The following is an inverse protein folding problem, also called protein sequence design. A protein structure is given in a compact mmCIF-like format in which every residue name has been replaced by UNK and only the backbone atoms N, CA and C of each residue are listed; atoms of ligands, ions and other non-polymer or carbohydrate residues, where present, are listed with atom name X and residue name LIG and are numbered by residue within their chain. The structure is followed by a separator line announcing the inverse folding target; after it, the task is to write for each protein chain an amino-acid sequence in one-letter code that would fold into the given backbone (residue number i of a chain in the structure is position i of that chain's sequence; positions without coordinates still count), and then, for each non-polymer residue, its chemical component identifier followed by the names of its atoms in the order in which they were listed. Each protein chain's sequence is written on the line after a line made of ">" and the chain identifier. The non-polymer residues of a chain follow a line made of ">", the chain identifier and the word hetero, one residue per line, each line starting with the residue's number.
data_IF_324875970669
#
_entry.id   IF_324875970669
#
_cell.length_a   1.000
_cell.length_b   1.000
_cell.length_c   1.000
_cell.angle_alpha   90.00
_cell.angle_beta   90.00
_cell.angle_gamma   90.00
#
_symmetry.space_group_name_H-M   'P 1'
#
loop_
_entity.id
_entity.type
_entity.pdbx_description
1 polymer ?
#
# COMPACT_ATOMS: atom_id res chain seq x y z
N UNK A 1 5.00 1.68 11.14
CA UNK A 1 5.53 3.14 10.95
C UNK A 1 4.67 4.44 9.90
N UNK A 2 4.18 3.84 8.76
CA UNK A 2 3.58 4.53 7.58
C UNK A 2 1.99 4.95 8.72
N UNK A 3 1.29 3.68 9.46
CA UNK A 3 0.39 4.48 10.09
C UNK A 3 0.54 5.74 11.09
N UNK A 4 1.44 6.40 11.07
CA UNK A 4 1.43 7.39 11.78
C UNK A 4 2.07 8.61 11.63
N UNK A 5 2.10 8.72 10.03
CA UNK A 5 2.20 9.84 9.07
C UNK A 5 0.89 10.87 8.87
N UNK A 6 1.24 12.01 9.51
CA UNK A 6 0.55 13.22 9.72
C UNK A 6 0.70 14.15 8.30
N UNK A 7 0.16 15.07 7.86
CA UNK A 7 0.87 15.69 7.03
C UNK A 7 1.78 16.59 6.72
N UNK A 8 1.89 16.72 8.24
CA UNK A 8 3.36 17.66 8.24
C UNK A 8 4.90 17.03 9.00
N UNK A 9 4.75 15.57 8.64
CA UNK A 9 6.04 14.70 8.94
C UNK A 9 7.25 15.10 8.48
N UNK A 10 8.07 15.23 8.87
CA UNK A 10 10.10 15.73 8.39
C UNK A 10 10.02 14.20 7.27
N UNK A 11 10.47 14.77 6.03
CA UNK A 11 10.72 13.80 5.14
C UNK A 11 11.85 13.23 5.79
N UNK A 12 12.84 13.64 6.17
CA UNK A 12 13.95 12.32 6.75
C UNK A 12 13.72 11.74 8.03
N UNK A 13 12.83 11.64 8.61
CA UNK A 13 12.86 10.84 10.11
C UNK A 13 11.68 9.99 9.55
N UNK A 14 10.21 10.07 8.76
CA UNK A 14 9.74 9.12 8.69
C UNK A 14 9.52 8.35 7.55
N UNK A 15 10.02 9.14 6.04
CA UNK A 15 9.94 8.66 4.78
C UNK A 15 11.30 7.96 4.57
N UNK A 16 12.42 8.59 4.66
CA UNK A 16 13.77 7.79 4.46
C UNK A 16 13.77 6.53 5.49
N UNK A 17 13.55 6.35 6.85
CA UNK A 17 13.72 5.13 7.22
C UNK A 17 12.38 4.29 7.18
N UNK A 18 11.41 5.04 6.62
CA UNK A 18 10.23 3.86 6.41
C UNK A 18 10.86 3.14 4.72
N UNK A 19 11.50 4.12 4.06
CA UNK A 19 11.64 3.30 2.31
C UNK A 19 12.49 2.01 3.10
N UNK A 20 13.72 2.55 3.58
CA UNK A 20 15.21 1.98 3.81
C UNK A 20 14.66 0.79 4.52
N UNK A 21 13.94 0.79 5.43
CA UNK A 21 12.93 -0.42 6.13
C UNK A 21 12.48 -1.45 5.16
N UNK A 22 11.96 -0.64 4.05
CA UNK A 22 11.12 -1.26 3.60
C UNK A 22 12.21 -2.14 2.29
N UNK A 23 12.57 -1.76 1.46
CA UNK A 23 14.02 -1.88 1.22
C UNK A 23 14.61 -3.18 1.45
N UNK A 24 14.97 -3.15 2.87
CA UNK A 24 15.77 -4.26 3.51
C UNK A 24 15.11 -5.72 3.95
N UNK A 25 13.68 -4.96 4.27
CA UNK A 25 12.37 -6.17 4.05
C UNK A 25 12.48 -6.96 2.99
N UNK A 26 12.56 -6.31 1.44
CA UNK A 26 12.55 -6.49 0.24
C UNK A 26 13.77 -7.40 0.26
N UNK A 27 14.93 -7.01 0.40
CA UNK A 27 16.23 -7.51 0.12
C UNK A 27 16.04 -8.79 0.95
N UNK A 28 15.61 -9.23 1.82
CA UNK A 28 15.74 -9.93 2.80
C UNK A 28 15.02 -11.46 2.67
N UNK A 29 13.64 -10.80 1.78
CA UNK A 29 12.84 -11.92 1.29
C UNK A 29 13.34 -12.82 -0.12
N UNK A 30 13.64 -11.31 -0.97
CA UNK A 30 13.85 -11.60 -2.19
C UNK A 30 15.06 -13.11 -2.93
N UNK A 31 16.24 -12.76 -2.00
CA UNK A 31 17.41 -13.54 -2.39
C UNK A 31 17.48 -15.11 -1.74
N UNK A 32 17.14 -15.23 -0.71
CA UNK A 32 16.68 -16.69 -0.58
C UNK A 32 15.26 -17.34 -1.22
N UNK A 33 14.48 -16.44 -1.22
CA UNK A 33 13.27 -16.98 -2.35
C UNK A 33 14.03 -17.83 -3.40
N UNK A 34 14.84 -16.80 -4.22
CA UNK A 34 14.95 -17.04 -5.52
C UNK A 34 15.74 -18.56 -5.44
N UNK A 35 17.13 -18.28 -4.95
CA UNK A 35 17.84 -18.84 -4.28
C UNK A 35 17.18 -20.54 -4.07
N UNK A 36 16.34 -20.80 -3.06
CA UNK A 36 15.27 -21.92 -3.07
C UNK A 36 14.57 -22.32 -4.56
N UNK A 37 14.26 -20.91 -5.20
CA UNK A 37 13.28 -22.35 -6.39
C UNK A 37 14.50 -22.54 -7.25
N UNK A 38 15.59 -21.29 -7.86
CA UNK A 38 16.65 -21.89 -8.46
C UNK A 38 17.11 -22.96 -8.16
N UNK A 39 17.60 -23.73 -6.68
CA UNK A 39 18.09 -24.93 -6.14
C UNK A 39 16.98 -25.85 -6.70
N UNK A 40 15.88 -26.17 -6.85
CA UNK A 40 15.12 -27.04 -7.10
C UNK A 40 14.42 -26.92 -8.96
N UNK A 41 15.56 -26.07 -10.00
CA UNK A 41 15.23 -26.36 -11.54
C UNK A 41 16.60 -26.81 -12.10
N UNK A 42 16.40 -27.55 -12.72
CA UNK A 42 17.62 -28.17 -13.96
C UNK A 42 18.13 -26.91 -14.82
N UNK A 43 19.36 -26.94 -14.49
CA UNK A 43 20.45 -26.07 -14.98
C UNK A 43 19.33 -25.41 -16.73
N UNK A 44 19.43 -25.87 -17.40
CA UNK A 44 18.63 -25.67 -18.97
C UNK A 44 17.21 -25.61 -18.57
N UNK A 45 16.82 -25.37 -17.41
CA UNK A 45 15.57 -24.44 -17.36
C UNK A 45 15.46 -23.47 -16.90
N UNK A 46 16.93 -22.95 -16.59
CA UNK A 46 16.59 -21.55 -15.59
C UNK A 46 16.23 -20.30 -15.66
N UNK A 47 16.69 -20.14 -17.08
CA UNK A 47 15.93 -18.97 -17.66
C UNK A 47 14.27 -18.90 -17.46
N UNK A 48 13.86 -19.89 -18.02
CA UNK A 48 12.16 -20.10 -17.72
C UNK A 48 11.40 -20.13 -16.13
N UNK A 49 12.47 -20.81 -15.62
CA UNK A 49 12.32 -20.65 -14.05
C UNK A 49 12.46 -19.08 -13.57
N UNK A 50 12.77 -18.15 -14.21
CA UNK A 50 13.43 -16.82 -13.76
C UNK A 50 12.46 -16.02 -14.20
N UNK A 51 11.89 -16.21 -15.54
CA UNK A 51 11.09 -15.68 -16.22
C UNK A 51 9.47 -15.81 -15.70
N UNK A 52 9.25 -16.77 -15.22
CA UNK A 52 8.09 -17.19 -14.54
C UNK A 52 8.45 -16.53 -12.94
N UNK A 53 9.00 -16.39 -11.84
CA UNK A 53 9.33 -15.79 -10.92
C UNK A 53 9.15 -14.72 -10.94
N UNK A 54 9.48 -13.59 -11.61
CA UNK A 54 9.54 -12.28 -11.90
C UNK A 54 7.90 -11.91 -12.73
N UNK A 55 7.62 -12.99 -13.41
CA UNK A 55 5.62 -12.63 -14.37
C UNK A 55 5.11 -13.23 -12.95
N UNK A 56 4.83 -14.03 -11.72
CA UNK A 56 4.38 -14.02 -10.69
C UNK A 56 4.86 -12.36 -9.47
N UNK A 57 5.46 -12.13 -9.39
CA UNK A 57 6.47 -10.97 -8.61
C UNK A 57 5.26 -9.69 -8.95
N UNK A 58 5.19 -9.64 -10.92
CA UNK A 58 5.07 -8.92 -11.48
C UNK A 58 3.31 -8.70 -11.18
N UNK A 59 2.76 -9.88 -11.14
CA UNK A 59 1.29 -10.17 -11.11
C UNK A 59 0.87 -9.58 -9.94
N UNK A 60 1.91 -10.16 -8.87
CA UNK A 60 1.63 -10.21 -7.41
C UNK A 60 1.68 -8.55 -6.90
N UNK A 61 2.60 -7.78 -7.47
CA UNK A 61 2.61 -6.37 -7.30
C UNK A 61 1.43 -5.17 -7.94
N UNK A 62 1.02 -6.26 -8.89
CA UNK A 62 -0.44 -5.02 -9.53
C UNK A 62 -1.39 -5.44 -8.64
N UNK A 63 -1.97 -6.99 -8.51
CA UNK A 63 -2.77 -7.31 -7.70
C UNK A 63 -2.49 -6.02 -6.15
N UNK A 64 -1.59 -6.10 -5.71
CA UNK A 64 -1.53 -5.17 -4.42
C UNK A 64 -1.69 -4.09 -4.88
N UNK A 65 -1.23 -3.14 -5.62
CA UNK A 65 -1.76 -1.60 -5.97
C UNK A 65 -3.36 -1.91 -6.49
N UNK A 66 -3.47 -2.64 -7.03
CA UNK A 66 -5.20 -2.69 -7.50
C UNK A 66 -6.22 -2.96 -5.54
N UNK A 67 -5.73 -3.72 -5.26
CA UNK A 67 -6.24 -3.87 -3.78
C UNK A 67 -6.28 -2.55 -2.44
N UNK A 68 -5.26 -2.03 -2.89
CA UNK A 68 -4.97 -0.92 -2.58
C UNK A 68 -5.57 0.74 -2.50
N UNK A 69 -5.75 0.25 -3.84
CA UNK A 69 -6.32 1.63 -4.53
C UNK A 69 -7.85 1.86 -4.25
N UNK A 70 -8.49 0.02 -4.70
CA UNK A 70 -9.42 -0.09 -4.17
C UNK A 70 -10.16 0.35 -2.82
N UNK A 71 -9.51 -0.14 -1.40
CA UNK A 71 -9.80 0.18 0.15
C UNK A 71 -9.55 1.64 -0.27
N UNK A 72 -8.48 2.65 -0.46
CA UNK A 72 -8.61 3.84 -0.71
C UNK A 72 -9.89 4.84 -1.13
N UNK A 73 -10.36 4.18 -2.48
CA UNK A 73 -11.36 4.69 -3.10
C UNK A 73 -12.46 4.27 -2.26
N UNK A 74 -12.94 3.33 -1.46
CA UNK A 74 -14.20 2.97 -0.68
C UNK A 74 -13.71 3.61 0.12
N UNK A 75 -12.95 4.01 1.17
CA UNK A 75 -12.64 4.93 2.25
C UNK A 75 -13.23 6.44 2.26
N UNK A 76 -12.67 6.78 1.26
CA UNK A 76 -11.95 8.12 0.91
C UNK A 76 -13.21 8.96 1.13
N UNK A 77 -14.16 8.46 0.03
CA UNK A 77 -15.52 9.49 -0.39
C UNK A 77 -16.37 9.46 1.04
N UNK A 78 -16.70 8.00 2.09
CA UNK A 78 -17.33 7.92 3.05
C UNK A 78 -17.08 9.26 3.97
N UNK A 79 -15.24 9.10 4.45
CA UNK A 79 -14.49 9.96 5.39
C UNK A 79 -14.41 11.19 5.16
N UNK A 80 -14.89 11.58 3.76
CA UNK A 80 -14.48 12.91 3.05
C UNK A 80 -16.26 13.68 3.19
N UNK A 81 -17.01 12.97 2.66
CA UNK A 81 -18.90 13.21 2.59
C UNK A 81 -19.24 14.31 4.44
N UNK A 82 -18.72 12.49 5.51
CA UNK A 82 -19.07 12.86 6.63
C UNK A 82 -18.16 14.13 7.63
N UNK A 83 -16.96 14.15 7.53
CA UNK A 83 -16.21 16.03 7.16
C UNK A 83 -16.60 16.90 6.71
N UNK A 84 -17.30 17.06 5.56
CA UNK A 84 -18.20 18.10 4.79
C UNK A 84 -19.59 18.28 5.38
N UNK A 85 -20.63 17.54 5.52
CA UNK A 85 -21.74 17.14 6.00
C UNK A 85 -22.45 18.35 6.28
N UNK A 86 -21.22 19.06 7.76
CA UNK A 86 -21.38 20.45 8.67
C UNK A 86 -21.16 21.48 7.61
N UNK A 87 -21.08 21.58 6.01
CA UNK A 87 -20.41 22.68 5.39
C UNK A 87 -21.27 23.28 4.52
N UNK A 88 -21.88 24.32 4.47
CA UNK A 88 -22.53 24.67 3.72
C UNK A 88 -21.74 24.59 1.97
N UNK A 89 -21.51 23.66 1.57
CA UNK A 89 -20.76 23.58 0.54
C UNK A 89 -21.97 23.04 -0.73
N UNK A 90 -21.79 23.97 -2.01
CA UNK A 90 -22.58 23.27 -2.77
C UNK A 90 -22.58 21.79 -3.29
N UNK A 91 -23.53 20.74 -3.42
CA UNK A 91 -23.66 19.37 -3.95
C UNK A 91 -22.37 18.67 -5.06
N UNK A 92 -22.04 19.76 -5.98
CA UNK A 92 -21.42 19.60 -7.09
C UNK A 92 -20.49 19.48 -6.74
N UNK A 93 -19.52 20.21 -5.84
CA UNK A 93 -18.47 20.54 -5.55
C UNK A 93 -18.26 19.37 -4.35
N UNK A 94 -18.69 19.23 -3.61
CA UNK A 94 -18.51 17.88 -2.49
C UNK A 94 -18.55 16.79 -3.17
N UNK A 95 -19.22 16.39 -4.46
CA UNK A 95 -19.41 14.62 -5.18
C UNK A 95 -18.03 15.38 -6.19
N UNK A 96 -17.73 16.28 -6.48
CA UNK A 96 -16.00 16.25 -7.32
C UNK A 96 -15.07 16.19 -6.34
N UNK A 97 -15.60 16.56 -5.23
CA UNK A 97 -13.97 16.42 -4.28
C UNK A 97 -14.09 14.75 -3.70
N UNK A 98 -15.33 14.42 -3.88
CA UNK A 98 -15.19 12.79 -3.10
C UNK A 98 -15.06 11.98 -4.15
N UNK A 99 -14.89 12.71 -5.66
CA UNK A 99 -14.30 11.13 -6.57
C UNK A 99 -13.27 11.30 -6.80
N UNK A 100 -12.47 12.51 -6.50
CA UNK A 100 -10.68 12.38 -6.05
C UNK A 100 -10.56 13.33 -5.72
N UNK A 101 -8.79 13.16 -4.87
CA UNK A 101 -8.21 14.12 -4.37
C UNK A 101 -7.94 14.82 -5.15
N UNK A 102 -7.62 14.62 -6.47
CA UNK A 102 -7.05 15.86 -7.28
C UNK A 102 -7.72 16.88 -7.96
N UNK A 103 -9.41 16.17 -7.93
CA UNK A 103 -10.56 17.14 -8.57
C UNK A 103 -10.78 18.31 -7.22
N UNK A 104 -10.80 17.49 -5.86
CA UNK A 104 -10.87 18.62 -4.43
C UNK A 104 -9.75 19.61 -4.83
N UNK A 105 -8.30 19.56 -4.61
CA UNK A 105 -7.60 19.74 -5.07
C UNK A 105 -7.47 21.26 -5.96
N UNK A 106 -8.15 20.94 -7.05
CA UNK A 106 -8.28 21.26 -8.14
C UNK A 106 -9.45 23.03 -8.02
N UNK A 107 -10.43 22.64 -7.21
CA UNK A 107 -11.23 23.30 -6.76
C UNK A 107 -11.15 24.36 -5.89
N UNK A 108 -10.38 24.26 -4.76
CA UNK A 108 -10.04 24.82 -3.77
C UNK A 108 -9.74 25.86 -3.92
N UNK A 109 -9.13 26.66 -5.17
CA UNK A 109 -8.74 27.99 -5.53
C UNK A 109 -9.94 28.61 -5.57
N UNK A 110 -11.05 28.37 -6.39
CA UNK A 110 -12.26 28.52 -6.30
C UNK A 110 -13.41 28.88 -5.18
N UNK A 111 -12.78 27.97 -4.02
CA UNK A 111 -13.59 28.29 -3.06
C UNK A 111 -13.08 30.10 -2.08
N UNK A 112 -14.40 30.45 -1.59
CA UNK A 112 -13.59 31.20 0.00
C UNK A 112 -13.00 30.70 0.20
N UNK A 113 -12.64 31.90 0.97
CA UNK A 113 -11.50 32.00 1.71
C UNK A 113 -11.62 31.75 3.00
N UNK A 114 -12.53 31.45 3.38
CA UNK A 114 -13.27 31.07 5.02
C UNK A 114 -13.51 29.56 5.02
N UNK A 115 -13.71 28.86 3.83
CA UNK A 115 -14.28 27.55 3.59
C UNK A 115 -13.24 26.63 3.24
N UNK A 116 -12.09 27.67 2.29
CA UNK A 116 -10.81 26.64 1.66
C UNK A 116 -9.78 25.85 2.24
N UNK A 117 -9.62 26.69 3.63
CA UNK A 117 -8.15 25.94 4.70
C UNK A 117 -9.47 24.40 5.21
N UNK A 118 -10.15 24.59 5.69
CA UNK A 118 -11.26 23.89 6.41
C UNK A 118 -11.49 22.53 4.99
N UNK A 119 -12.21 23.07 3.83
CA UNK A 119 -12.13 22.09 2.55
C UNK A 119 -10.60 21.06 2.53
N UNK A 120 -9.24 21.81 2.85
CA UNK A 120 -8.21 21.29 2.72
C UNK A 120 -8.04 20.38 3.47
N UNK A 121 -7.87 20.32 4.76
CA UNK A 121 -7.87 20.36 6.09
C UNK A 121 -8.90 18.69 5.79
N UNK A 122 -10.01 18.94 5.66
CA UNK A 122 -10.87 17.56 5.31
C UNK A 122 -10.22 16.75 4.41
N UNK A 123 -9.89 17.40 3.10
CA UNK A 123 -9.37 16.15 1.86
C UNK A 123 -8.07 15.66 2.63
N UNK A 124 -7.37 16.41 2.95
CA UNK A 124 -5.85 15.86 4.02
C UNK A 124 -6.30 15.03 4.82
N UNK A 125 -7.31 14.63 5.71
CA UNK A 125 -7.19 14.05 6.75
C UNK A 125 -7.94 12.93 6.14
N UNK A 126 -9.35 13.14 6.02
CA UNK A 126 -9.86 11.62 5.17
C UNK A 126 -9.20 10.79 4.25
N UNK A 127 -8.01 11.18 3.09
CA UNK A 127 -7.08 10.67 2.34
C UNK A 127 -5.95 10.32 3.49
N UNK A 128 -5.64 10.56 4.30
CA UNK A 128 -4.81 10.27 5.77
C UNK A 128 -5.10 8.82 6.29
N UNK A 129 -7.02 9.12 6.81
CA UNK A 129 -7.50 7.86 7.32
C UNK A 129 -7.88 6.80 6.42
N UNK A 130 -8.22 7.17 5.17
CA UNK A 130 -8.15 6.23 3.90
C UNK A 130 -6.81 5.22 3.46
N UNK A 131 -5.96 6.28 3.67
CA UNK A 131 -4.03 5.11 3.46
C UNK A 131 -3.87 4.11 4.28
N UNK A 132 -4.49 4.82 6.06
CA UNK A 132 -4.84 4.38 7.08
C UNK A 132 -5.05 2.46 7.07
N UNK A 133 -6.40 3.24 6.79
CA UNK A 133 -7.30 1.80 6.46
C UNK A 133 -6.75 0.85 5.49
N UNK A 134 -6.41 1.38 4.30
CA UNK A 134 -5.19 0.55 3.61
C UNK A 134 -3.91 -0.08 3.56
N UNK A 135 -3.65 0.39 4.68
CA UNK A 135 -2.20 0.17 5.16
C UNK A 135 -2.61 -1.38 6.12
N UNK A 136 -3.73 -1.01 7.09
CA UNK A 136 -4.02 -2.24 8.03
C UNK A 136 -4.59 -3.61 6.78
N UNK A 137 -5.23 -3.09 6.32
CA UNK A 137 -5.67 -4.38 4.88
C UNK A 137 -4.28 -5.09 4.57
N UNK A 138 -3.62 -4.10 4.15
CA UNK A 138 -1.86 -4.91 3.76
C UNK A 138 -1.61 -5.29 4.89
N UNK A 139 -1.34 -5.36 5.85
CA UNK A 139 -0.48 -5.75 7.33
C UNK A 139 -1.30 -6.81 7.15
N UNK A 140 -2.65 -7.08 7.18
CA UNK A 140 -4.00 -8.06 7.67
C UNK A 140 -3.51 -9.46 6.86
N UNK A 141 -3.28 -8.99 5.32
CA UNK A 141 -3.06 -9.43 4.12
C UNK A 141 -1.88 -10.65 4.19
N UNK A 142 -0.71 -9.53 4.53
CA UNK A 142 1.03 -10.30 4.76
C UNK A 142 0.61 -10.98 5.81
N UNK A 143 0.03 -10.85 7.02
CA UNK A 143 0.59 -11.96 8.35
C UNK A 143 -0.38 -13.16 7.83
N UNK A 144 -1.87 -12.86 7.25
CA UNK A 144 -2.18 -14.35 6.73
C UNK A 144 -1.55 -15.00 5.60
N UNK A 145 -0.94 -14.41 4.91
CA UNK A 145 -0.10 -15.05 4.15
C UNK A 145 1.08 -15.53 4.89
N UNK A 146 1.74 -14.84 5.49
CA UNK A 146 3.24 -15.83 6.00
C UNK A 146 2.50 -16.66 6.87
N UNK A 147 1.21 -16.58 7.84
CA UNK A 147 0.53 -17.76 8.09
C UNK A 147 0.39 -18.82 7.41
N UNK A 148 -0.17 -18.15 6.36
CA UNK A 148 -0.33 -19.51 5.45
C UNK A 148 0.99 -20.27 5.02
N UNK A 149 2.10 -19.74 4.39
CA UNK A 149 3.76 -20.17 3.88
C UNK A 149 4.37 -20.96 5.34
N UNK A 150 3.87 -20.59 6.78
CA UNK A 150 4.29 -21.14 7.85
C UNK A 150 3.68 -22.61 8.39
N UNK A 151 2.02 -22.76 7.92
CA UNK A 151 1.85 -23.68 8.13
C UNK A 151 1.87 -25.39 6.64
N UNK A 152 2.23 -24.32 5.28
CA UNK A 152 1.80 -25.38 4.18
C UNK A 152 3.42 -25.48 4.06
N UNK A 153 4.01 -24.62 3.81
CA UNK A 153 6.26 -25.31 3.83
C UNK A 153 6.29 -26.30 5.00
N UNK A 154 6.79 -27.68 4.57
CA UNK A 154 7.89 -28.63 5.03
C UNK A 154 8.83 -28.08 5.46
N UNK A 155 8.56 -28.12 7.10
CA UNK A 155 10.07 -28.12 7.78
C UNK A 155 11.56 -28.80 7.19
N UNK A 156 12.04 -27.99 6.27
CA UNK A 156 13.35 -28.86 6.09
C UNK A 156 13.92 -29.12 7.20
N UNK A 157 14.14 -30.45 7.49
CA UNK A 157 15.00 -31.25 8.41
C UNK A 157 16.76 -30.94 7.80
N UNK A 158 17.30 -30.25 8.45
CA UNK A 158 18.45 -29.57 8.11
C UNK A 158 19.31 -31.09 8.37
N UNK A 159 19.14 -31.91 8.94
CA UNK A 159 19.76 -33.91 9.08
C UNK A 159 20.18 -34.46 7.80
N UNK A 160 20.22 -34.25 6.78
CA UNK A 160 21.30 -34.92 5.66
C UNK A 160 22.16 -34.10 4.63
N UNK A 161 22.64 -33.73 5.07
CA UNK A 161 24.04 -33.32 4.23
C UNK A 161 24.59 -34.69 3.78
N UNK A 162 25.03 -35.29 2.56
CA UNK A 162 25.40 -35.85 2.20
C UNK A 162 27.24 -35.68 2.37
N UNK A 163 27.92 -36.29 3.10
CA UNK A 163 29.26 -36.34 3.02
C UNK A 163 30.05 -36.58 1.46
#
# INVERSE_FOLDING_TARGET
>A
MVTRVDAHCSYWFVVVPTMALMAAGIALIQGPATDALMSTVPESSTGAASAVNDTIREIGGTLGVAVMGSAISSVYPDELSDSLSGLQIPSSIAKAAEDSVMAAKSILPHLPAGIRQTVEQSVSTSFMSATHAACWIACALALAFALLCWITLPKHDSGNLPQ
#
